data_IF_604873844980
#
_entry.id   IF_604873844980
#
_cell.length_a   1.000
_cell.length_b   1.000
_cell.length_c   1.000
_cell.angle_alpha   90.00
_cell.angle_beta   90.00
_cell.angle_gamma   90.00
#
_symmetry.space_group_name_H-M   'P 1'
#
loop_
_entity.id
_entity.type
_entity.pdbx_description
1 polymer ?
#
# COMPACT_ATOMS: atom_id res chain seq x y z
N UNK A 1 -33.74 -8.75 -35.57
CA UNK A 1 -34.75 -7.43 -34.47
C UNK A 1 -33.73 -7.06 -33.56
N UNK A 2 -32.85 -6.07 -33.54
CA UNK A 2 -32.59 -4.69 -34.37
C UNK A 2 -31.15 -4.63 -33.61
N UNK A 3 -30.19 -4.38 -34.66
CA UNK A 3 -29.12 -3.49 -34.95
C UNK A 3 -29.10 -2.22 -34.74
N UNK A 4 -28.87 -1.59 -33.45
CA UNK A 4 -28.24 -0.25 -33.16
C UNK A 4 -27.29 -0.07 -33.50
N UNK A 5 -27.71 1.25 -34.64
CA UNK A 5 -26.66 1.88 -35.24
C UNK A 5 -25.94 3.17 -34.80
N UNK A 6 -25.00 2.96 -34.27
CA UNK A 6 -24.16 3.89 -33.77
C UNK A 6 -24.00 5.06 -34.59
N UNK A 7 -24.56 6.26 -34.16
CA UNK A 7 -23.99 6.77 -34.93
C UNK A 7 -23.07 7.87 -34.42
N UNK A 8 -21.68 8.27 -35.68
CA UNK A 8 -20.89 9.26 -35.07
C UNK A 8 -21.08 10.22 -34.80
N UNK A 9 -20.47 11.06 -33.86
CA UNK A 9 -20.90 12.55 -34.06
C UNK A 9 -20.41 13.24 -34.72
N UNK A 10 -21.19 14.28 -35.21
CA UNK A 10 -20.48 14.86 -36.52
C UNK A 10 -19.18 15.92 -35.88
N UNK A 11 -18.60 16.07 -37.07
CA UNK A 11 -17.07 17.37 -36.99
C UNK A 11 -17.16 18.17 -35.45
N UNK A 12 -18.42 18.86 -36.31
CA UNK A 12 -18.40 19.83 -35.27
C UNK A 12 -19.11 19.83 -33.23
N UNK A 13 -19.27 18.63 -33.34
CA UNK A 13 -20.24 18.29 -31.63
C UNK A 13 -18.85 17.28 -31.42
N UNK A 14 -17.75 16.47 -32.21
CA UNK A 14 -16.53 16.12 -31.55
C UNK A 14 -15.53 17.61 -31.28
N UNK A 15 -15.43 18.48 -31.88
CA UNK A 15 -14.55 19.89 -31.77
C UNK A 15 -15.04 20.36 -30.32
N UNK A 16 -16.58 20.41 -30.38
CA UNK A 16 -17.30 21.30 -29.10
C UNK A 16 -16.75 20.56 -27.79
N UNK A 17 -17.02 19.16 -27.99
CA UNK A 17 -16.70 17.97 -26.93
C UNK A 17 -15.00 18.10 -26.47
N UNK A 18 -13.95 18.20 -27.36
CA UNK A 18 -12.90 18.24 -27.12
C UNK A 18 -12.59 19.76 -26.77
N UNK A 19 -13.13 20.68 -26.64
CA UNK A 19 -12.60 22.08 -26.32
C UNK A 19 -13.48 22.13 -24.73
N UNK A 20 -14.96 21.45 -24.66
CA UNK A 20 -14.81 21.45 -23.30
C UNK A 20 -13.94 20.86 -22.65
N UNK A 21 -13.77 19.36 -23.02
CA UNK A 21 -12.73 18.69 -22.29
C UNK A 21 -11.42 19.82 -22.01
N UNK A 22 -11.05 20.47 -22.98
CA UNK A 22 -9.80 21.05 -22.69
C UNK A 22 -10.04 22.37 -21.94
N UNK A 23 -11.32 23.09 -21.52
CA UNK A 23 -11.76 24.22 -20.28
C UNK A 23 -11.45 23.33 -19.52
N UNK A 24 -12.10 22.56 -19.33
CA UNK A 24 -12.34 21.66 -17.79
C UNK A 24 -10.87 21.18 -17.56
N UNK A 25 -9.69 20.73 -18.23
CA UNK A 25 -8.67 20.39 -17.38
C UNK A 25 -7.77 21.98 -17.55
N UNK A 26 -7.88 22.85 -18.01
CA UNK A 26 -7.24 24.11 -17.74
C UNK A 26 -7.62 24.92 -16.73
N UNK A 27 -8.94 24.80 -16.55
CA UNK A 27 -9.98 25.18 -15.37
C UNK A 27 -9.41 24.66 -13.95
N UNK A 28 -9.32 23.52 -13.83
CA UNK A 28 -8.83 22.93 -12.47
C UNK A 28 -7.74 23.10 -11.89
N UNK A 29 -7.89 24.13 -11.26
CA UNK A 29 -6.51 24.51 -10.31
C UNK A 29 -5.88 23.36 -9.66
N UNK A 30 -4.51 23.09 -10.17
CA UNK A 30 -3.44 22.16 -9.91
C UNK A 30 -3.31 22.31 -8.84
N UNK A 31 -3.18 22.10 -7.71
CA UNK A 31 -3.32 21.99 -6.24
C UNK A 31 -1.59 21.86 -6.16
N UNK A 32 -1.06 22.80 -5.74
CA UNK A 32 0.60 22.61 -5.46
C UNK A 32 0.88 22.25 -4.26
N UNK A 33 1.80 21.12 -3.83
CA UNK A 33 2.20 20.90 -2.33
C UNK A 33 2.78 22.47 -1.67
N UNK A 34 2.49 22.79 -0.93
CA UNK A 34 2.91 23.75 -0.09
C UNK A 34 4.23 23.88 0.46
N UNK A 35 4.59 23.00 1.02
CA UNK A 35 5.82 22.85 1.62
C UNK A 35 5.99 21.22 1.51
N UNK A 36 5.27 20.48 0.90
CA UNK A 36 6.01 18.92 0.68
C UNK A 36 6.73 18.59 -0.51
N UNK A 37 7.74 18.03 -0.09
CA UNK A 37 8.99 17.78 -1.64
C UNK A 37 8.51 16.69 -2.45
N UNK A 38 8.07 16.70 -3.54
CA UNK A 38 7.74 15.58 -4.43
C UNK A 38 9.01 14.94 -5.28
N UNK A 39 9.90 16.14 -5.71
CA UNK A 39 11.14 15.61 -6.29
C UNK A 39 12.16 14.50 -5.56
N UNK A 40 12.44 14.98 -4.45
CA UNK A 40 12.98 14.31 -3.70
C UNK A 40 12.50 12.94 -2.89
N UNK A 41 11.33 12.68 -3.25
CA UNK A 41 10.79 11.83 -2.86
C UNK A 41 11.64 10.14 -2.79
N UNK A 42 11.01 9.23 -1.18
CA UNK A 42 12.08 8.35 -0.95
C UNK A 42 10.87 6.92 -1.36
N UNK A 43 10.96 6.37 -2.45
CA UNK A 43 10.04 4.86 -2.87
C UNK A 43 10.55 3.75 -2.39
N UNK A 44 9.90 3.01 -1.40
CA UNK A 44 10.04 1.80 -0.90
C UNK A 44 9.13 0.55 -1.58
N UNK A 45 9.80 -0.11 -2.16
CA UNK A 45 9.00 -1.41 -2.80
C UNK A 45 9.08 -2.57 -1.94
N UNK A 46 8.09 -3.00 -1.98
CA UNK A 46 8.00 -4.40 -1.11
C UNK A 46 7.38 -5.63 -1.68
N UNK A 47 7.19 -6.70 -1.11
CA UNK A 47 6.74 -7.83 -2.34
C UNK A 47 5.46 -7.85 -2.90
N UNK A 48 5.59 -7.71 -4.49
CA UNK A 48 4.28 -8.42 -5.20
C UNK A 48 3.63 -8.83 -4.40
N UNK A 49 1.93 -8.19 -4.60
CA UNK A 49 0.52 -9.13 -4.51
C UNK A 49 0.72 -9.52 -2.89
N UNK A 50 1.31 -8.95 -2.04
CA UNK A 50 0.96 -8.69 -0.56
C UNK A 50 -0.06 -7.69 -0.08
N UNK A 51 -0.18 -6.73 -0.92
CA UNK A 51 -0.76 -5.40 -0.38
C UNK A 51 0.28 -4.66 0.84
N UNK A 52 1.66 -4.88 0.20
CA UNK A 52 2.76 -4.07 0.48
C UNK A 52 2.30 -2.47 0.66
N UNK A 53 1.87 -1.73 1.82
CA UNK A 53 1.39 -0.50 2.15
C UNK A 53 -0.11 -0.05 2.45
N UNK A 54 -0.75 -1.33 2.75
CA UNK A 54 -2.17 -1.18 3.41
C UNK A 54 -2.06 -0.08 4.47
N UNK A 55 -1.02 -0.87 5.39
CA UNK A 55 -0.65 0.09 6.55
C UNK A 55 0.05 1.08 6.59
N UNK A 56 0.61 2.06 6.83
CA UNK A 56 1.96 3.27 7.14
C UNK A 56 2.04 3.62 8.21
N UNK A 57 3.31 3.54 8.97
CA UNK A 57 3.50 4.63 10.30
C UNK A 57 4.71 4.91 10.25
N UNK A 58 5.41 6.16 10.59
CA UNK A 58 6.86 6.42 10.77
C UNK A 58 6.97 6.03 12.51
N UNK A 59 8.36 5.65 12.27
CA UNK A 59 8.76 5.21 14.01
C UNK A 59 9.93 6.09 14.10
N UNK A 60 10.30 6.48 15.00
CA UNK A 60 11.74 6.68 15.61
C UNK A 60 11.94 6.23 16.85
N UNK A 61 12.93 5.94 16.99
CA UNK A 61 13.67 5.08 18.18
C UNK A 61 15.34 5.97 18.43
N UNK A 62 15.39 6.87 19.31
CA UNK A 62 17.16 7.82 19.57
C UNK A 62 17.21 8.51 18.15
N UNK A 63 18.28 7.71 17.68
CA UNK A 63 18.54 8.06 15.92
C UNK A 63 18.08 6.86 14.83
N UNK A 64 17.29 6.29 15.28
CA UNK A 64 17.05 5.48 14.11
C UNK A 64 15.64 6.21 13.49
N UNK A 65 15.33 5.99 12.31
CA UNK A 65 14.25 6.40 11.70
C UNK A 65 13.65 5.02 10.64
N UNK A 66 12.43 4.40 10.55
CA UNK A 66 12.32 3.53 10.50
C UNK A 66 10.83 3.97 9.82
N UNK A 67 10.34 3.28 8.29
CA UNK A 67 9.30 3.47 7.80
C UNK A 67 8.66 1.92 7.80
N UNK A 68 7.41 1.57 8.82
CA UNK A 68 6.50 0.62 9.12
C UNK A 68 5.70 0.42 8.00
N UNK A 69 5.27 -0.73 7.64
CA UNK A 69 4.79 -1.19 6.67
C UNK A 69 4.14 -2.42 6.52
N UNK A 70 2.54 -2.13 6.62
CA UNK A 70 1.71 -3.74 6.62
C UNK A 70 1.38 -4.27 5.01
N UNK A 71 1.75 -5.57 5.31
CA UNK A 71 0.91 -6.71 3.94
C UNK A 71 0.32 -7.43 4.14
N UNK A 72 -1.14 -7.07 4.29
CA UNK A 72 -1.80 -8.49 4.84
C UNK A 72 -2.21 -9.14 4.21
N UNK A 73 -1.21 -9.59 3.17
CA UNK A 73 -1.74 -10.93 2.36
C UNK A 73 -0.38 -11.50 2.23
N UNK A 74 0.70 -11.08 2.89
CA UNK A 74 2.04 -11.70 3.03
C UNK A 74 2.66 -12.90 3.56
N UNK A 75 3.38 -13.83 2.81
CA UNK A 75 3.59 -14.60 3.42
C UNK A 75 4.42 -14.55 4.15
N UNK A 76 4.50 -15.71 5.72
CA UNK A 76 6.00 -15.69 6.25
C UNK A 76 7.20 -16.46 6.01
N UNK A 77 8.21 -15.57 6.14
CA UNK A 77 9.59 -16.24 5.61
C UNK A 77 9.88 -17.58 6.93
N UNK A 78 9.68 -17.25 8.13
CA UNK A 78 9.59 -18.11 8.90
C UNK A 78 8.76 -19.82 8.82
N UNK A 79 7.86 -19.49 8.32
CA UNK A 79 6.67 -20.87 8.53
C UNK A 79 5.68 -20.95 6.88
N UNK A 80 5.78 -20.73 6.02
CA UNK A 80 5.14 -21.15 4.50
C UNK A 80 3.65 -22.00 4.70
N UNK A 81 4.12 -22.93 5.64
CA UNK A 81 2.46 -23.76 6.01
C UNK A 81 1.51 -22.65 6.46
N UNK A 82 1.39 -21.18 6.76
CA UNK A 82 0.27 -20.56 7.24
C UNK A 82 0.10 -19.99 5.46
N UNK A 83 -0.95 -20.11 5.44
CA UNK A 83 -1.73 -19.40 3.85
C UNK A 83 -1.96 -17.93 4.54
N UNK A 84 -1.15 -16.81 3.58
CA UNK A 84 -1.62 -15.53 3.70
C UNK A 84 -1.70 -15.03 4.61
N UNK A 85 -0.92 -15.16 5.86
CA UNK A 85 -1.15 -14.52 7.36
C UNK A 85 -1.39 -13.08 7.49
N UNK A 86 -0.20 -12.97 6.67
CA UNK A 86 0.08 -10.95 6.35
C UNK A 86 1.26 -10.99 7.40
N UNK A 87 2.04 -9.76 6.79
CA UNK A 87 3.03 -9.53 7.72
C UNK A 87 3.32 -7.83 7.84
N UNK A 88 4.51 -7.56 9.01
CA UNK A 88 4.70 -6.52 9.30
C UNK A 88 5.96 -6.27 8.19
N UNK A 89 6.65 -5.04 7.60
CA UNK A 89 8.32 -4.40 7.57
C UNK A 89 8.38 -3.70 8.05
N UNK A 90 9.65 -3.54 8.18
CA UNK A 90 10.15 -2.17 8.45
C UNK A 90 11.78 -2.13 7.38
N UNK A 91 11.39 -0.32 7.45
CA UNK A 91 12.54 0.17 6.21
C UNK A 91 12.91 1.20 6.88
N UNK A 92 15.00 0.92 6.93
CA UNK A 92 15.27 1.96 7.22
C UNK A 92 15.49 3.11 6.39
N UNK A 93 14.84 4.67 7.47
CA UNK A 93 15.31 6.11 6.78
C UNK A 93 16.55 6.24 6.78
N UNK A 94 17.36 6.67 6.21
CA UNK A 94 18.48 7.54 5.58
C UNK A 94 19.60 6.51 5.27
N UNK A 95 20.58 5.74 6.32
CA UNK A 95 21.56 4.72 5.98
C UNK A 95 20.98 3.72 5.32
N UNK A 96 20.34 3.25 4.26
CA UNK A 96 19.27 2.77 3.47
C UNK A 96 19.23 2.58 1.89
N UNK A 97 20.76 3.04 1.12
CA UNK A 97 20.79 3.20 -0.52
C UNK A 97 19.35 2.14 -1.04
N UNK A 98 19.79 1.13 -0.77
CA UNK A 98 19.11 0.04 -1.46
C UNK A 98 17.39 0.63 -1.15
N UNK A 99 17.02 1.54 -0.43
CA UNK A 99 15.48 1.46 0.54
C UNK A 99 14.95 -0.62 0.83
N UNK A 100 15.51 -0.91 0.92
CA UNK A 100 15.16 -2.08 1.34
C UNK A 100 14.35 -2.65 2.97
N UNK A 101 13.50 -3.31 2.85
CA UNK A 101 12.43 -3.57 3.69
C UNK A 101 12.52 -5.37 4.65
N UNK A 102 12.46 -5.17 5.30
CA UNK A 102 13.11 -6.65 6.37
C UNK A 102 11.59 -6.99 6.74
N UNK A 103 11.14 -7.77 6.62
CA UNK A 103 9.74 -8.44 7.07
C UNK A 103 10.27 -8.85 9.05
N UNK A 104 9.06 -8.35 9.48
CA UNK A 104 8.94 -8.79 11.11
C UNK A 104 8.41 -10.26 11.29
N UNK A 105 8.96 -11.23 11.73
CA UNK A 105 8.12 -12.12 12.32
C UNK A 105 7.50 -11.59 13.82
N UNK A 106 6.37 -11.79 13.77
CA UNK A 106 5.44 -11.80 15.49
C UNK A 106 4.58 -12.84 15.66
N UNK A 107 5.31 -13.12 17.00
CA UNK A 107 4.43 -14.42 18.01
C UNK A 107 5.52 -15.95 17.06
N UNK A 108 5.56 -16.88 17.40
CA UNK A 108 6.07 -18.13 17.52
C UNK A 108 5.36 -18.73 15.81
N UNK A 109 6.46 -18.71 15.01
CA UNK A 109 6.00 -19.64 13.64
C UNK A 109 5.24 -20.96 14.06
N UNK A 110 5.38 -21.63 15.12
CA UNK A 110 4.43 -22.88 15.53
C UNK A 110 3.44 -23.12 16.30
N UNK A 111 3.22 -21.54 16.34
CA UNK A 111 1.42 -21.52 17.05
C UNK A 111 2.21 -21.38 18.47
N UNK A 112 1.48 -20.56 19.28
CA UNK A 112 1.04 -20.08 20.62
C UNK A 112 0.10 -20.53 21.51
N UNK A 113 0.60 -21.14 22.74
CA UNK A 113 -0.57 -21.85 23.43
C UNK A 113 -1.58 -20.43 23.88
N UNK A 114 -2.90 -20.02 23.44
CA UNK A 114 -3.97 -19.13 23.20
C UNK A 114 -4.62 -19.37 24.23
N UNK A 115 -4.90 -20.00 25.14
CA UNK A 115 -6.07 -20.48 26.42
C UNK A 115 -6.47 -21.80 26.08
N UNK A 116 -7.03 -21.94 27.39
CA UNK A 116 -7.66 -23.75 27.61
C UNK A 116 -8.56 -24.08 26.69
N UNK A 117 -9.43 -23.80 25.87
CA UNK A 117 -10.28 -23.82 25.07
C UNK A 117 -10.16 -23.17 23.45
N UNK A 118 -8.67 -22.88 23.49
CA UNK A 118 -8.28 -22.18 21.93
C UNK A 118 -7.39 -22.80 21.20
N UNK A 119 -7.88 -22.89 19.74
CA UNK A 119 -6.91 -23.37 18.98
C UNK A 119 -6.73 -22.03 18.07
N UNK A 120 -5.31 -21.74 17.64
CA UNK A 120 -5.07 -20.96 16.84
C UNK A 120 -5.19 -20.72 15.50
N UNK A 121 -6.06 -20.32 14.83
CA UNK A 121 -5.75 -20.34 12.96
C UNK A 121 -5.39 -19.08 12.64
N UNK A 122 -3.85 -19.27 11.87
CA UNK A 122 -3.63 -17.66 11.44
C UNK A 122 -3.30 -17.76 10.05
N UNK A 123 -4.32 -18.55 9.05
CA UNK A 123 -4.71 -18.51 7.79
C UNK A 123 -5.74 -17.50 7.43
N UNK A 124 -5.08 -16.43 6.22
CA UNK A 124 -5.80 -15.31 6.39
C UNK A 124 -6.22 -14.46 7.31
N UNK A 125 -5.49 -14.20 8.31
CA UNK A 125 -5.76 -13.17 10.03
C UNK A 125 -5.61 -12.01 9.34
N UNK A 126 -4.97 -11.69 8.20
CA UNK A 126 -4.79 -10.20 8.00
C UNK A 126 -4.10 -9.36 8.46
N UNK A 127 -2.94 -10.01 9.25
CA UNK A 127 -1.74 -8.93 10.12
C UNK A 127 -1.15 -8.16 9.20
N UNK A 128 -0.97 -6.87 9.66
CA UNK A 128 -0.85 -5.99 9.15
C UNK A 128 -1.88 -4.79 8.56
N UNK A 129 -2.79 -5.68 8.78
CA UNK A 129 -4.27 -4.07 8.37
C UNK A 129 -4.05 -2.90 8.71
N UNK A 130 -3.66 -3.04 9.90
CA UNK A 130 -3.71 -1.66 10.74
C UNK A 130 -2.26 -1.46 11.83
N UNK A 131 -1.42 -0.12 11.78
CA UNK A 131 -0.21 0.15 12.28
C UNK A 131 -0.73 1.27 13.28
N UNK A 132 -0.40 1.24 14.48
CA UNK A 132 -0.49 2.65 15.61
C UNK A 132 0.65 2.91 16.02
N UNK A 133 1.24 3.74 16.38
CA UNK A 133 2.53 4.19 17.10
C UNK A 133 1.81 4.94 18.35
N UNK A 134 2.51 4.44 19.54
CA UNK A 134 2.66 5.17 20.78
C UNK A 134 2.92 6.91 20.44
N UNK A 135 2.39 7.63 20.94
CA UNK A 135 2.65 9.27 21.21
C UNK A 135 4.25 8.91 21.99
#
# INVERSE_FOLDING_TARGET
>A
MAWEARREPGPRRAALRETVMLLLCLGVPTGRPYNVDTESALLYQGPPNTLFGYSVVLHSQGANRWLVVGAPTANWLANASVINPGAIYRCRIGKNPGRTCEQLQLGSPNGEPCGKTCLEERDNQWLGVTLSRQP
#
